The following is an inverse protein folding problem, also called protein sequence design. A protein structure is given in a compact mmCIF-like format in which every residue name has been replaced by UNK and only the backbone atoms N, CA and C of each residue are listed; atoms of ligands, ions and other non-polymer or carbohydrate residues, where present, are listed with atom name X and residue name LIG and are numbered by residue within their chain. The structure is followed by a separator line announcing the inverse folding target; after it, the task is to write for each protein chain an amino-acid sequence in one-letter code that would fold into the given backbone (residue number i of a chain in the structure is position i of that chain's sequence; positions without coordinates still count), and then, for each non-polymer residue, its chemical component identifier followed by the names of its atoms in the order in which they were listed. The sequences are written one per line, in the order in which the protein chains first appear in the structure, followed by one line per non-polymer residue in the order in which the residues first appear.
data_IF_204245486223
#
_entry.id   IF_204245486223
#
_cell.length_a   1.000
_cell.length_b   1.000
_cell.length_c   1.000
_cell.angle_alpha   90.00
_cell.angle_beta   90.00
_cell.angle_gamma   90.00
#
_symmetry.space_group_name_H-M   'P 1'
#
loop_
_entity.id
_entity.type
_entity.pdbx_description
1 polymer ?
#
# COMPACT_ATOMS: atom_id res chain seq x y z
N UNK A 1 -5.78 19.34 4.35
CA UNK A 1 -6.58 18.77 3.22
C UNK A 1 -7.55 17.83 4.24
N UNK A 2 -8.78 18.00 4.27
CA UNK A 2 -10.02 17.37 4.25
C UNK A 2 -10.13 15.70 3.38
N UNK A 3 -10.70 14.68 3.91
CA UNK A 3 -10.99 13.14 2.98
C UNK A 3 -11.61 13.69 1.56
N UNK A 4 -12.47 14.70 1.63
CA UNK A 4 -13.06 15.22 0.34
C UNK A 4 -12.03 15.36 -0.36
N UNK A 5 -11.19 16.15 -0.81
CA UNK A 5 -9.75 16.83 -0.61
C UNK A 5 -9.40 16.10 -1.68
N UNK A 6 -8.54 14.75 -0.36
CA UNK A 6 -7.91 13.84 -0.84
C UNK A 6 -8.53 12.65 -2.24
N UNK A 7 -9.51 12.71 -1.79
CA UNK A 7 -10.51 11.66 -2.55
C UNK A 7 -10.29 12.49 -4.09
N UNK A 8 -10.78 13.35 -4.43
CA UNK A 8 -10.42 14.22 -5.62
C UNK A 8 -9.33 14.34 -6.11
N UNK A 9 -7.93 14.73 -5.43
CA UNK A 9 -6.63 15.10 -5.96
C UNK A 9 -6.29 13.35 -6.36
N UNK A 10 -6.06 12.44 -5.47
CA UNK A 10 -5.53 11.18 -5.46
C UNK A 10 -6.53 10.35 -6.14
N UNK A 11 -7.64 10.66 -6.49
CA UNK A 11 -8.75 9.25 -7.30
C UNK A 11 -8.65 8.34 -6.44
N UNK A 12 -9.27 8.41 -4.79
CA UNK A 12 -9.40 7.38 -3.93
C UNK A 12 -10.76 7.27 -3.43
N UNK A 13 -11.26 6.11 -2.71
CA UNK A 13 -12.54 6.29 -2.00
C UNK A 13 -12.28 6.55 -0.67
N UNK A 14 -13.56 6.94 0.11
CA UNK A 14 -13.17 7.50 1.31
C UNK A 14 -12.84 6.02 2.07
N UNK A 15 -13.93 5.06 1.24
CA UNK A 15 -13.78 3.58 1.92
C UNK A 15 -12.38 3.32 1.75
N UNK A 16 -11.50 3.30 0.94
CA UNK A 16 -9.85 2.78 0.83
C UNK A 16 -9.38 3.88 2.16
N UNK A 17 -9.42 5.26 2.19
CA UNK A 17 -8.98 5.74 2.80
C UNK A 17 -8.88 5.45 4.58
N UNK A 18 -10.52 5.53 4.60
CA UNK A 18 -10.92 4.41 5.84
C UNK A 18 -10.26 3.04 6.38
N UNK A 19 -10.06 2.63 5.40
CA UNK A 19 -9.37 1.33 5.19
C UNK A 19 -7.97 1.57 5.97
N UNK A 20 -6.89 2.42 5.27
CA UNK A 20 -5.63 2.43 5.17
C UNK A 20 -5.26 2.88 7.26
N UNK A 21 -6.09 4.02 7.05
CA UNK A 21 -6.23 4.02 8.79
C UNK A 21 -6.52 3.38 9.77
N UNK A 22 -7.47 2.00 9.66
CA UNK A 22 -8.13 1.06 10.12
C UNK A 22 -6.83 0.08 10.36
N UNK A 23 -6.07 -0.19 9.23
CA UNK A 23 -4.91 -1.10 9.22
C UNK A 23 -3.77 -0.21 9.90
N UNK A 24 -3.58 0.93 10.09
CA UNK A 24 -2.91 1.57 11.20
C UNK A 24 -1.26 1.92 9.92
N UNK A 25 -1.66 1.96 8.98
CA UNK A 25 -0.98 2.60 7.72
C UNK A 25 -0.98 4.47 7.88
N UNK A 26 -1.58 4.94 8.44
CA UNK A 26 -1.77 6.31 8.26
C UNK A 26 -2.38 6.45 9.49
N UNK A 27 -2.33 7.72 9.98
CA UNK A 27 -3.32 8.31 11.16
C UNK A 27 -3.41 10.05 11.18
N UNK A 28 -4.30 9.87 10.11
CA UNK A 28 -4.81 11.64 10.03
C UNK A 28 -5.06 12.10 11.17
N UNK A 29 -4.44 13.43 11.52
CA UNK A 29 -5.16 14.27 12.60
C UNK A 29 -6.91 14.62 12.47
N UNK A 30 -7.29 14.51 13.68
CA UNK A 30 -8.48 14.71 13.83
C UNK A 30 -8.95 16.85 14.61
N UNK A 31 -9.60 17.32 13.83
CA UNK A 31 -9.65 18.79 14.33
C UNK A 31 -10.88 18.71 15.45
N UNK A 32 -10.84 20.20 15.60
CA UNK A 32 -11.89 19.99 17.20
C UNK A 32 -13.53 19.49 16.67
N UNK A 33 -13.74 19.51 15.63
CA UNK A 33 -15.17 19.19 15.15
C UNK A 33 -15.23 17.45 14.50
N UNK A 34 -13.94 16.45 14.98
CA UNK A 34 -14.14 15.24 14.61
C UNK A 34 -13.45 14.58 13.36
N UNK A 35 -13.58 15.96 12.58
CA UNK A 35 -13.32 15.88 10.76
C UNK A 35 -11.82 15.50 10.60
N UNK A 36 -11.08 14.45 9.72
CA UNK A 36 -10.11 14.04 9.43
C UNK A 36 -9.35 14.84 8.57
N UNK A 37 -8.14 15.35 9.15
CA UNK A 37 -7.18 16.92 8.25
C UNK A 37 -6.20 16.05 7.89
N UNK A 38 -5.54 15.90 6.99
CA UNK A 38 -4.25 15.26 6.12
C UNK A 38 -3.25 15.84 5.72
N UNK A 39 -2.44 15.38 6.02
CA UNK A 39 -0.77 17.15 6.10
C UNK A 39 -0.79 16.69 4.87
N UNK A 40 0.96 16.79 4.36
CA UNK A 40 1.25 16.79 2.78
C UNK A 40 2.05 15.14 3.31
N UNK A 41 2.55 15.24 4.93
CA UNK A 41 3.16 13.88 4.68
C UNK A 41 1.80 12.78 4.57
N UNK A 42 0.90 13.00 5.21
CA UNK A 42 -0.20 11.98 5.15
C UNK A 42 -0.18 11.89 3.41
N UNK A 43 -1.15 12.75 2.80
CA UNK A 43 -0.93 12.69 1.29
C UNK A 43 0.63 11.69 0.94
N UNK A 44 1.91 12.18 0.79
CA UNK A 44 3.14 11.33 0.37
C UNK A 44 2.71 9.62 0.86
N UNK A 45 2.68 9.59 1.90
CA UNK A 45 2.24 7.89 1.97
C UNK A 45 1.13 7.47 1.55
N UNK A 46 -0.22 8.26 1.35
CA UNK A 46 -1.30 7.33 0.81
C UNK A 46 -0.75 7.06 -0.92
N UNK A 47 -0.06 7.84 -1.48
CA UNK A 47 0.56 7.83 -2.93
C UNK A 47 1.29 7.00 -2.72
N UNK A 48 2.47 6.87 -1.83
CA UNK A 48 3.43 5.70 -1.97
C UNK A 48 2.47 4.30 -1.22
N UNK A 49 1.06 4.24 -0.46
CA UNK A 49 0.85 2.98 -0.41
C UNK A 49 -0.07 2.48 -1.41
N UNK A 50 -0.28 3.44 -2.16
CA UNK A 50 -1.15 3.35 -3.93
C UNK A 50 -0.11 2.51 -4.56
N UNK A 51 0.91 3.07 -5.09
CA UNK A 51 2.13 2.62 -5.47
C UNK A 51 1.97 1.26 -5.14
N UNK A 52 2.18 1.30 -3.64
CA UNK A 52 2.39 -0.52 -3.41
C UNK A 52 1.65 -0.90 -4.06
N UNK A 53 0.32 -0.81 -3.48
CA UNK A 53 -0.43 -1.40 -3.84
C UNK A 53 -1.29 -1.96 -5.18
N UNK A 54 -0.75 -1.09 -6.19
CA UNK A 54 -0.73 -1.15 -8.18
C UNK A 54 -0.08 -2.34 -8.24
N UNK A 55 1.45 -2.58 -7.64
CA UNK A 55 2.20 -3.74 -7.77
C UNK A 55 2.05 -4.83 -7.22
N UNK A 56 0.50 -5.16 -6.33
CA UNK A 56 0.66 -6.06 -5.82
C UNK A 56 1.26 -6.44 -4.69
N UNK A 57 1.69 -5.24 -3.53
CA UNK A 57 2.32 -5.29 -2.06
C UNK A 57 1.67 -5.91 -1.08
N UNK A 58 1.86 -6.87 -0.65
CA UNK A 58 0.29 -7.30 0.68
C UNK A 58 0.38 -5.89 1.52
N UNK A 59 -0.42 -5.58 1.94
CA UNK A 59 -0.66 -4.75 3.05
C UNK A 59 0.20 -4.50 3.93
N UNK A 60 0.69 -5.99 4.80
CA UNK A 60 1.18 -6.08 6.13
C UNK A 60 2.69 -5.75 5.38
N UNK A 61 2.98 -5.71 4.40
CA UNK A 61 4.50 -5.64 3.79
C UNK A 61 4.64 -3.85 3.88
N UNK A 62 3.90 -3.78 3.40
CA UNK A 62 3.51 -2.22 3.02
C UNK A 62 3.41 -1.19 4.53
N UNK A 63 3.28 -2.30 5.54
CA UNK A 63 3.27 -1.64 7.01
C UNK A 63 4.47 -1.61 7.70
N UNK A 64 5.29 -2.73 7.06
CA UNK A 64 6.72 -3.12 7.54
C UNK A 64 7.11 -2.13 6.83
N UNK A 65 7.42 -1.89 5.82
CA UNK A 65 8.13 -0.98 4.78
C UNK A 65 8.13 0.82 5.42
N UNK A 66 6.44 1.10 5.78
CA UNK A 66 6.61 2.33 6.16
C UNK A 66 7.14 2.43 7.28
N UNK A 67 7.11 1.48 8.26
CA UNK A 67 7.45 1.62 9.92
C UNK A 67 9.40 1.19 9.37
N UNK A 68 9.82 1.03 8.37
CA UNK A 68 11.39 0.71 8.12
C UNK A 68 11.84 -0.84 8.86
N UNK A 69 10.82 -1.54 8.88
CA UNK A 69 11.30 -2.62 9.67
C UNK A 69 11.68 -4.09 8.06
N UNK A 70 11.53 -3.31 7.21
CA UNK A 70 12.44 -4.22 5.84
C UNK A 70 12.51 -2.45 4.60
N UNK A 71 13.37 -2.83 4.05
CA UNK A 71 13.39 -2.25 3.02
C UNK A 71 12.43 -2.67 1.94
N UNK A 72 11.31 -1.62 0.99
CA UNK A 72 11.17 -1.62 -0.50
C UNK A 72 11.73 -3.04 -1.32
N UNK A 73 12.99 -2.77 -1.68
CA UNK A 73 14.11 -3.55 -2.01
C UNK A 73 13.77 -5.11 -1.98
N UNK A 74 14.12 -4.87 -0.42
CA UNK A 74 13.93 -6.26 0.33
C UNK A 74 12.65 -6.90 -0.45
N UNK A 75 11.49 -6.06 -0.32
CA UNK A 75 10.10 -6.66 -0.35
C UNK A 75 9.80 -7.37 -1.86
N UNK A 76 10.51 -6.53 -2.46
CA UNK A 76 10.63 -6.50 -4.26
C UNK A 76 11.77 -7.77 -4.68
N UNK A 77 12.72 -7.91 -4.01
CA UNK A 77 13.08 -9.06 -4.31
C UNK A 77 12.79 -10.59 -4.30
N UNK A 78 12.11 -10.44 -2.96
CA UNK A 78 11.36 -11.69 -2.21
C UNK A 78 10.31 -12.30 -3.33
N UNK A 79 9.46 -10.97 -3.64
CA UNK A 79 8.51 -11.07 -4.43
C UNK A 79 8.82 -11.69 -5.70
N UNK A 80 9.91 -11.26 -6.21
CA UNK A 80 10.91 -11.79 -7.73
C UNK A 80 11.24 -13.16 -7.83
N UNK A 81 11.40 -13.78 -6.30
CA UNK A 81 12.37 -14.74 -6.53
C UNK A 81 10.59 -15.65 -6.21
N UNK A 82 9.40 -15.34 -5.77
CA UNK A 82 8.22 -15.71 -5.88
C UNK A 82 7.57 -16.40 -7.08
N UNK A 83 7.61 -15.14 -7.39
CA UNK A 83 7.01 -15.08 -9.07
C UNK A 83 7.89 -16.21 -9.99
N UNK A 84 9.29 -16.05 -9.77
CA UNK A 84 10.29 -16.74 -10.97
C UNK A 84 9.90 -18.26 -10.47
N UNK A 85 9.67 -18.44 -8.78
CA UNK A 85 9.12 -20.06 -8.69
C UNK A 85 8.08 -20.76 -9.08
N UNK A 86 7.29 -19.69 -9.47
CA UNK A 86 5.67 -19.51 -9.95
C UNK A 86 5.85 -20.28 -11.84
N UNK A 87 6.56 -19.41 -11.84
CA UNK A 87 6.97 -19.62 -13.60
C UNK A 87 7.46 -20.81 -13.55
N UNK A 88 8.43 -21.23 -13.23
CA UNK A 88 9.34 -22.26 -13.28
C UNK A 88 8.58 -23.73 -12.57
N UNK A 89 7.60 -23.72 -12.06
CA UNK A 89 6.78 -24.44 -11.53
C UNK A 89 5.11 -25.09 -12.97
N UNK A 90 5.28 -24.00 -13.05
CA UNK A 90 4.08 -23.63 -14.60
C UNK A 90 4.54 -24.46 -15.91
N UNK A 91 5.92 -24.24 -16.06
CA UNK A 91 6.93 -24.78 -17.11
C UNK A 91 7.13 -26.16 -17.00
N UNK A 92 7.59 -26.20 -15.56
CA UNK A 92 7.55 -27.97 -15.72
C UNK A 92 6.26 -28.57 -15.76
N UNK A 93 4.89 -27.95 -15.46
CA UNK A 93 3.72 -28.68 -15.51
C UNK A 93 3.47 -28.68 -17.40
N UNK A 94 3.73 -27.45 -17.34
CA UNK A 94 3.52 -27.57 -19.06
C UNK A 94 4.33 -28.66 -20.09
N UNK A 95 5.74 -28.72 -19.74
CA UNK A 95 6.59 -29.38 -20.25
C UNK A 95 5.88 -31.37 -19.94
N UNK A 96 5.63 -31.58 -18.73
CA UNK A 96 5.36 -33.16 -18.47
C UNK A 96 3.71 -33.43 -18.56
N UNK A 97 3.12 -32.59 -19.28
CA UNK A 97 1.30 -32.89 -19.36
C UNK A 97 1.40 -33.12 -20.91
#
# INVERSE_FOLDING_TARGET
MQIKEVQEKLKISSYTLRYYEKMGLIQPYRDENGYRNYSEEDIHKIERIMFLRDINVPIEDIKDILNNKVTFQDVLESHIQKVNTEIESLQYIKKHV
#
